data_IF_851047143707
#
_entry.id   IF_851047143707
#
_cell.length_a   1.000
_cell.length_b   1.000
_cell.length_c   1.000
_cell.angle_alpha   90.00
_cell.angle_beta   90.00
_cell.angle_gamma   90.00
#
_symmetry.space_group_name_H-M   'P 1'
#
loop_
_entity.id
_entity.type
_entity.pdbx_description
1 polymer ?
#
# COMPACT_ATOMS: atom_id res chain seq x y z
N UNK A 1 15.89 11.93 5.21
CA UNK A 1 15.03 11.16 4.25
C UNK A 1 15.45 9.60 3.95
N UNK A 2 14.68 8.71 3.69
CA UNK A 2 15.28 7.21 3.49
C UNK A 2 16.64 7.42 2.47
N UNK A 3 16.79 8.50 1.11
CA UNK A 3 17.69 8.93 0.25
C UNK A 3 18.89 9.34 0.64
N UNK A 4 18.87 9.73 2.12
CA UNK A 4 20.29 10.52 2.79
C UNK A 4 21.37 9.30 2.96
N UNK A 5 22.68 9.70 2.18
CA UNK A 5 23.57 8.70 2.61
C UNK A 5 23.98 8.28 3.55
N UNK A 6 24.08 8.69 4.71
CA UNK A 6 23.58 8.61 6.36
C UNK A 6 22.56 7.25 6.67
N UNK A 7 21.70 7.00 6.05
CA UNK A 7 20.54 5.92 5.79
C UNK A 7 20.88 4.83 5.40
N UNK A 8 22.09 4.92 4.00
CA UNK A 8 22.07 3.59 3.18
C UNK A 8 23.19 3.40 3.83
N UNK A 9 24.13 4.06 4.92
CA UNK A 9 25.20 3.45 5.49
C UNK A 9 24.63 2.92 6.73
N UNK A 10 23.98 3.09 7.41
CA UNK A 10 22.82 2.51 8.83
C UNK A 10 22.47 1.45 8.44
N UNK A 11 21.81 1.05 7.48
CA UNK A 11 20.89 0.37 6.66
C UNK A 11 21.36 -0.60 4.75
N UNK A 12 22.78 -0.91 5.10
CA UNK A 12 23.49 -1.14 3.91
C UNK A 12 22.30 -2.37 2.83
N UNK A 13 21.30 -3.03 3.30
CA UNK A 13 20.27 -3.61 2.94
C UNK A 13 18.92 -2.95 2.29
N UNK A 14 19.21 -2.01 3.05
CA UNK A 14 17.52 -1.40 2.47
C UNK A 14 17.23 -0.89 1.49
N UNK A 15 15.90 -1.20 0.37
CA UNK A 15 16.13 -0.95 -0.97
C UNK A 15 14.69 -0.57 -0.80
N UNK A 16 14.27 0.06 -1.42
CA UNK A 16 13.26 1.16 -1.34
C UNK A 16 11.87 -0.19 -2.26
N UNK A 17 10.63 -0.60 -1.56
CA UNK A 17 9.37 -1.03 -1.90
C UNK A 17 8.95 -0.72 -3.39
N UNK A 18 8.92 -1.70 -4.46
CA UNK A 18 8.23 -1.39 -5.76
C UNK A 18 7.19 -1.36 -5.76
N UNK A 19 6.37 -0.62 -6.64
CA UNK A 19 4.51 -0.96 -6.70
C UNK A 19 4.51 -2.39 -6.86
N UNK A 20 4.69 -2.97 -7.88
CA UNK A 20 4.80 -4.38 -8.22
C UNK A 20 4.69 -5.30 -6.39
N UNK A 21 5.79 -5.24 -5.46
CA UNK A 21 5.71 -6.10 -4.43
C UNK A 21 4.51 -5.28 -3.11
N UNK A 22 4.66 -4.06 -3.40
CA UNK A 22 3.37 -3.65 -2.96
C UNK A 22 2.41 -4.18 -3.10
N UNK A 23 1.63 -4.19 -4.63
CA UNK A 23 0.27 -4.90 -5.44
C UNK A 23 0.40 -6.25 -5.01
N UNK A 24 1.55 -7.29 -4.82
CA UNK A 24 1.40 -8.57 -4.31
C UNK A 24 1.11 -8.81 -2.79
N UNK A 25 1.77 -8.26 -2.20
CA UNK A 25 1.63 -8.01 -1.11
C UNK A 25 -0.24 -7.67 -0.81
N UNK A 26 -0.66 -6.65 -1.62
CA UNK A 26 -2.18 -6.35 -1.03
C UNK A 26 -3.07 -7.92 -1.51
N UNK A 27 -2.39 -8.17 -2.39
CA UNK A 27 -2.87 -9.88 -2.81
C UNK A 27 -3.17 -11.11 -2.09
N UNK A 28 -2.36 -10.79 -1.32
CA UNK A 28 -1.67 -12.02 0.16
C UNK A 28 -2.22 -11.67 1.16
N UNK A 29 -2.19 -10.41 1.85
CA UNK A 29 -3.10 -10.34 2.81
C UNK A 29 -4.76 -10.06 2.71
N UNK A 30 -5.18 -9.89 1.35
CA UNK A 30 -6.84 -9.99 0.85
C UNK A 30 -7.39 -8.31 1.12
N UNK A 31 -6.29 -7.56 1.27
CA UNK A 31 -6.71 -5.96 0.68
C UNK A 31 -6.98 -5.51 0.03
N UNK A 32 -8.33 -4.53 0.16
CA UNK A 32 -9.09 -3.88 -0.75
C UNK A 32 -8.11 -2.83 -2.07
N UNK A 33 -7.17 -2.65 -1.57
CA UNK A 33 -6.53 -1.00 -2.16
C UNK A 33 -5.32 -1.43 -2.24
N UNK A 34 -4.03 -0.72 -2.63
CA UNK A 34 -2.83 -0.83 -2.51
C UNK A 34 -2.46 0.78 -3.39
N UNK A 35 -2.28 1.86 -2.22
CA UNK A 35 -2.41 2.98 -3.10
C UNK A 35 -0.45 3.47 -2.67
N UNK A 36 0.13 3.89 -3.45
CA UNK A 36 1.28 5.09 -3.39
C UNK A 36 1.00 6.44 -2.87
N UNK A 37 1.75 7.26 -2.14
CA UNK A 37 1.43 8.40 -1.65
C UNK A 37 2.62 8.86 -1.28
N UNK A 38 2.89 10.57 -1.10
CA UNK A 38 3.89 11.11 -0.87
C UNK A 38 3.03 12.27 0.40
N UNK A 39 3.54 12.29 1.33
CA UNK A 39 3.12 13.57 1.91
C UNK A 39 3.52 14.96 2.10
N UNK A 40 4.94 14.47 1.45
CA UNK A 40 5.77 15.86 0.95
C UNK A 40 5.75 16.82 0.52
N UNK A 41 4.94 15.72 -0.91
CA UNK A 41 4.93 16.22 -2.56
C UNK A 41 3.16 16.55 -2.71
N UNK A 42 2.71 15.98 -1.45
CA UNK A 42 0.89 15.68 -1.28
C UNK A 42 0.20 14.70 -2.05
N UNK A 43 1.61 14.09 -3.28
CA UNK A 43 0.82 13.12 -4.06
C UNK A 43 -0.13 11.99 -3.90
N UNK A 44 -1.02 12.21 -4.78
CA UNK A 44 -2.26 11.18 -3.62
C UNK A 44 -2.44 10.24 -2.59
N UNK A 45 -2.03 11.32 -1.88
CA UNK A 45 -2.40 12.06 -0.04
C UNK A 45 -4.29 12.11 -0.29
N UNK A 46 -5.16 12.73 -0.80
CA UNK A 46 -6.49 12.50 -1.47
C UNK A 46 -7.05 11.31 -1.41
N UNK A 47 -6.18 10.65 -2.75
CA UNK A 47 -6.95 9.27 -3.16
C UNK A 47 -6.62 8.18 -1.80
N UNK A 48 -5.65 8.28 -0.85
CA UNK A 48 -6.09 7.30 0.65
C UNK A 48 -7.00 7.54 1.13
N UNK A 49 -7.56 8.81 1.60
CA UNK A 49 -8.56 9.15 2.35
C UNK A 49 -9.87 8.67 1.67
N UNK A 50 -9.73 9.39 0.37
CA UNK A 50 -11.04 8.85 -0.39
C UNK A 50 -10.94 7.35 -0.44
N UNK A 51 -10.18 6.23 -0.76
CA UNK A 51 -10.68 5.23 -0.54
C UNK A 51 -10.73 4.50 0.44
N UNK A 52 -10.46 5.31 1.56
CA UNK A 52 -10.75 4.75 3.49
C UNK A 52 -12.03 4.79 3.17
N UNK A 53 -12.57 6.11 2.76
CA UNK A 53 -13.85 6.29 3.14
C UNK A 53 -15.28 5.35 2.46
N UNK A 54 -14.28 5.45 1.00
CA UNK A 54 -15.43 4.72 -0.32
C UNK A 54 -15.24 3.24 0.38
N UNK A 55 -14.42 2.60 0.99
CA UNK A 55 -14.82 1.34 1.42
C UNK A 55 -15.47 1.08 3.08
N UNK A 56 -15.55 2.43 3.51
CA UNK A 56 -16.81 2.21 4.53
C UNK A 56 -18.02 2.81 4.30
N UNK A 57 -18.33 3.12 3.65
CA UNK A 57 -20.14 4.44 3.06
C UNK A 57 -19.92 2.98 2.07
N UNK A 58 -19.16 2.32 1.12
CA UNK A 58 -19.96 1.33 0.40
C UNK A 58 -18.73 -0.06 0.64
N UNK A 59 -19.25 -0.44 1.21
CA UNK A 59 -18.26 -1.85 1.91
C UNK A 59 -18.44 -2.63 0.52
N UNK A 60 -17.73 -3.69 -0.07
CA UNK A 60 -17.38 -4.46 -0.82
C UNK A 60 -18.24 -5.41 -0.29
N UNK A 61 -19.45 -6.13 -1.33
CA UNK A 61 -19.68 -7.52 -0.98
C UNK A 61 -18.79 -8.61 -1.06
N UNK A 62 -18.56 -9.39 0.48
CA UNK A 62 -17.82 -10.28 1.22
C UNK A 62 -17.87 -11.27 -0.16
N UNK A 63 -16.95 -11.66 -1.15
CA UNK A 63 -16.69 -12.57 -2.00
C UNK A 63 -16.83 -13.85 -1.08
N UNK A 64 -17.41 -14.37 -0.62
CA UNK A 64 -17.60 -16.18 -0.40
C UNK A 64 -15.87 -16.47 -0.63
N UNK A 65 -15.65 -17.01 0.42
CA UNK A 65 -14.02 -17.25 -0.12
C UNK A 65 -14.21 -19.10 -0.13
N UNK A 66 -14.70 -19.27 -1.44
CA UNK A 66 -14.16 -20.56 -1.87
C UNK A 66 -13.83 -21.40 -1.19
N UNK A 67 -14.38 -22.04 0.11
CA UNK A 67 -13.42 -23.03 0.48
C UNK A 67 -12.46 -23.87 -0.46
N UNK A 68 -10.71 -23.48 -0.25
CA UNK A 68 -10.52 -25.03 -1.32
C UNK A 68 -10.58 -26.67 -0.51
N UNK A 69 -10.71 -27.08 -1.76
CA UNK A 69 -11.21 -29.00 -1.23
C UNK A 69 -9.76 -29.11 -0.53
#
# INVERSE_FOLDING_TARGET
LREDRQFHLDYPGASTISTEQGLELKKQIGALAYIECSSKTQQNVKAVFDGAIKVVVQPPKQKKQKKRP
#
